data_IF_652097689522
#
_entry.id   IF_652097689522
#
_cell.length_a   1.000
_cell.length_b   1.000
_cell.length_c   1.000
_cell.angle_alpha   90.00
_cell.angle_beta   90.00
_cell.angle_gamma   90.00
#
_symmetry.space_group_name_H-M   'P 1'
#
loop_
_entity.id
_entity.type
_entity.pdbx_description
1 polymer ?
#
# COMPACT_ATOMS: atom_id res chain seq x y z
N UNK A 1 -45.89 -8.91 48.97
CA UNK A 1 -44.95 -9.51 47.63
C UNK A 1 -45.86 -9.29 46.57
N UNK A 2 -46.20 -8.19 45.68
CA UNK A 2 -46.95 -8.21 44.32
C UNK A 2 -45.73 -8.76 43.13
N UNK A 3 -45.79 -10.40 42.58
CA UNK A 3 -45.24 -10.26 41.93
C UNK A 3 -45.58 -10.14 40.55
N UNK A 4 -45.37 -9.29 40.00
CA UNK A 4 -46.56 -8.96 38.49
C UNK A 4 -45.83 -9.71 37.45
N UNK A 5 -46.90 -10.80 37.11
CA UNK A 5 -46.83 -11.40 35.37
C UNK A 5 -46.03 -10.95 34.54
N UNK A 6 -44.69 -11.55 34.13
CA UNK A 6 -44.55 -10.71 32.82
C UNK A 6 -45.55 -11.02 31.59
N UNK A 7 -46.24 -10.45 30.92
CA UNK A 7 -47.30 -10.84 29.73
C UNK A 7 -46.10 -11.13 28.62
N UNK A 8 -46.23 -12.27 27.48
CA UNK A 8 -45.53 -12.37 26.49
C UNK A 8 -44.74 -11.45 25.29
N UNK A 9 -45.71 -10.46 25.55
CA UNK A 9 -45.62 -8.92 24.76
C UNK A 9 -44.08 -8.47 25.20
N UNK A 10 -44.31 -8.70 26.73
CA UNK A 10 -43.05 -7.95 27.61
C UNK A 10 -41.75 -8.62 26.92
N UNK A 11 -41.93 -10.25 27.32
CA UNK A 11 -40.85 -10.98 27.22
C UNK A 11 -40.16 -10.97 25.58
N UNK A 12 -41.44 -10.96 24.77
CA UNK A 12 -40.63 -10.36 23.20
C UNK A 12 -40.15 -9.19 23.01
N UNK A 13 -40.26 -8.17 23.80
CA UNK A 13 -39.60 -6.83 23.93
C UNK A 13 -38.26 -6.55 24.37
N UNK A 14 -38.39 -8.11 25.96
CA UNK A 14 -36.96 -8.48 26.24
C UNK A 14 -36.20 -8.74 25.28
N UNK A 15 -36.54 -9.85 24.62
CA UNK A 15 -35.74 -10.39 23.94
C UNK A 15 -35.06 -9.56 22.25
N UNK A 16 -36.16 -8.63 21.89
CA UNK A 16 -35.78 -7.96 20.56
C UNK A 16 -34.86 -6.78 21.55
N UNK A 17 -34.86 -6.08 22.27
CA UNK A 17 -34.27 -5.23 23.22
C UNK A 17 -32.69 -6.09 23.10
N UNK A 18 -32.81 -6.85 23.59
CA UNK A 18 -31.29 -8.12 23.77
C UNK A 18 -30.73 -8.24 22.36
N UNK A 19 -31.36 -8.39 22.07
CA UNK A 19 -30.53 -8.73 20.24
C UNK A 19 -29.90 -7.43 19.89
N UNK A 20 -30.70 -6.31 19.79
CA UNK A 20 -30.32 -4.99 19.23
C UNK A 20 -28.95 -4.05 19.92
N UNK A 21 -29.38 -4.57 21.29
CA UNK A 21 -27.72 -4.40 22.15
C UNK A 21 -26.60 -5.34 21.51
N UNK A 22 -26.92 -6.66 21.56
CA UNK A 22 -26.19 -7.66 21.35
C UNK A 22 -25.43 -7.15 19.45
N UNK A 23 -26.14 -7.05 18.69
CA UNK A 23 -25.90 -6.26 17.31
C UNK A 23 -25.09 -4.93 17.73
N UNK A 24 -25.05 -4.37 18.00
CA UNK A 24 -24.60 -3.05 18.67
C UNK A 24 -23.38 -3.23 19.25
N UNK A 25 -23.61 -4.15 20.20
CA UNK A 25 -21.99 -4.49 20.51
C UNK A 25 -21.08 -4.98 19.85
N UNK A 26 -21.64 -5.99 18.97
CA UNK A 26 -21.00 -6.85 17.36
C UNK A 26 -20.35 -5.69 16.45
N UNK A 27 -21.38 -4.82 16.24
CA UNK A 27 -20.64 -3.78 15.09
C UNK A 27 -19.55 -2.62 15.99
N UNK A 28 -19.67 -2.34 17.49
CA UNK A 28 -18.71 -1.14 17.93
C UNK A 28 -17.59 -2.01 17.93
N UNK A 29 -17.85 -3.58 18.34
CA UNK A 29 -16.99 -4.94 18.82
C UNK A 29 -15.79 -4.46 17.11
N UNK A 30 -16.48 -4.42 16.43
CA UNK A 30 -15.86 -4.96 14.88
C UNK A 30 -15.31 -3.43 14.43
N UNK A 31 -16.64 -1.95 15.08
CA UNK A 31 -15.89 -0.72 13.88
C UNK A 31 -14.50 -0.40 14.98
N UNK A 32 -14.03 -0.88 16.06
CA UNK A 32 -13.02 -0.82 17.30
C UNK A 32 -11.70 -1.63 17.00
N UNK A 33 -11.92 -2.75 16.18
CA UNK A 33 -11.02 -3.69 16.10
C UNK A 33 -10.51 -3.75 14.54
N UNK A 34 -11.32 -2.63 13.83
CA UNK A 34 -10.67 -1.98 12.38
C UNK A 34 -9.20 -2.26 12.57
N UNK A 35 -8.12 -2.89 12.03
CA UNK A 35 -7.07 -2.65 12.29
C UNK A 35 -6.83 -1.24 12.54
N UNK A 36 -6.11 -0.52 12.95
CA UNK A 36 -5.45 0.91 13.18
C UNK A 36 -4.19 0.90 12.22
N UNK A 37 -4.29 1.03 11.10
CA UNK A 37 -3.31 1.29 10.18
C UNK A 37 -2.80 2.36 9.92
N UNK A 38 -2.74 3.60 10.79
CA UNK A 38 -1.98 4.92 11.34
C UNK A 38 -0.78 3.88 12.14
N UNK A 39 0.06 3.75 11.98
CA UNK A 39 1.23 3.71 13.41
C UNK A 39 1.33 4.65 14.52
N UNK A 40 1.16 4.46 15.71
CA UNK A 40 0.82 5.73 16.74
C UNK A 40 2.38 5.15 17.24
N UNK A 41 3.47 6.43 17.46
CA UNK A 41 4.55 6.77 17.58
C UNK A 41 5.58 7.69 17.36
N UNK A 42 6.21 8.43 18.48
CA UNK A 42 6.49 9.88 18.33
C UNK A 42 7.90 9.56 17.30
N UNK A 43 8.16 8.98 16.70
CA UNK A 43 9.42 9.10 15.34
C UNK A 43 8.00 9.53 14.35
N UNK A 44 8.84 10.84 13.95
CA UNK A 44 8.29 11.36 12.94
C UNK A 44 8.39 10.64 11.42
N UNK A 45 7.58 10.45 10.53
CA UNK A 45 8.11 9.80 9.23
C UNK A 45 9.31 11.18 8.40
N UNK A 46 10.12 10.52 7.91
CA UNK A 46 11.43 11.75 7.04
C UNK A 46 11.17 12.10 5.70
N UNK A 47 10.18 11.27 5.15
CA UNK A 47 9.28 11.91 4.13
C UNK A 47 8.16 11.97 3.76
N UNK A 48 8.00 13.43 3.61
CA UNK A 48 6.36 14.27 3.86
C UNK A 48 5.42 14.27 2.43
N UNK A 49 4.34 13.85 2.08
CA UNK A 49 3.71 13.95 1.33
C UNK A 49 2.63 15.43 0.53
N UNK A 50 2.57 16.02 -0.24
CA UNK A 50 2.30 17.40 -0.25
C UNK A 50 1.09 17.44 -0.76
N UNK A 51 0.28 16.10 -0.70
CA UNK A 51 -1.53 15.83 -1.87
C UNK A 51 -0.57 15.57 -2.91
N UNK A 52 0.46 15.51 -3.82
CA UNK A 52 0.14 15.47 -4.73
C UNK A 52 1.40 14.22 -5.09
N UNK A 53 2.80 14.88 -4.57
CA UNK A 53 4.13 13.96 -4.86
C UNK A 53 4.28 13.59 -3.73
N UNK A 54 5.75 12.89 -3.44
CA UNK A 54 6.40 12.41 -2.03
C UNK A 54 7.80 13.43 -2.71
N UNK A 55 7.57 14.89 -1.67
CA UNK A 55 8.89 16.07 -1.54
C UNK A 55 10.34 15.62 -1.43
N UNK A 56 10.28 14.35 -2.45
CA UNK A 56 12.16 13.96 -2.17
C UNK A 56 12.39 13.24 -3.65
N UNK A 57 13.40 13.15 -3.76
CA UNK A 57 14.27 12.81 -4.78
C UNK A 57 14.59 11.21 -4.63
N UNK A 58 14.86 10.89 -5.87
CA UNK A 58 14.97 9.24 -5.62
C UNK A 58 16.28 8.91 -5.20
N UNK A 59 17.38 9.72 -5.08
CA UNK A 59 18.48 9.34 -4.31
C UNK A 59 18.34 9.58 -2.55
N UNK A 60 17.72 10.66 -2.02
CA UNK A 60 17.66 11.45 -1.32
C UNK A 60 16.59 10.08 -0.56
N UNK A 61 15.80 9.81 -1.38
CA UNK A 61 14.92 8.40 -0.58
C UNK A 61 15.86 7.22 -0.47
N UNK A 62 16.41 6.39 -1.49
CA UNK A 62 17.23 5.94 -1.35
C UNK A 62 18.04 5.46 -0.09
N UNK A 63 19.00 6.60 0.14
CA UNK A 63 19.79 7.16 1.60
C UNK A 63 18.78 7.02 2.68
N UNK A 64 17.83 7.41 3.19
CA UNK A 64 16.55 7.72 4.21
C UNK A 64 16.75 6.14 4.37
N UNK A 65 16.09 5.57 2.92
CA UNK A 65 15.28 4.28 3.71
C UNK A 65 16.54 2.96 3.98
N UNK A 66 17.71 3.43 2.78
CA UNK A 66 18.87 2.49 3.30
C UNK A 66 19.73 2.41 4.81
N UNK A 67 19.34 3.68 5.62
CA UNK A 67 19.65 4.08 6.99
C UNK A 67 18.51 3.61 7.71
N UNK A 68 17.69 2.82 7.70
CA UNK A 68 16.59 1.99 8.49
C UNK A 68 16.99 0.48 7.96
N UNK A 69 17.07 0.26 6.77
CA UNK A 69 17.47 -1.19 6.16
C UNK A 69 18.92 -1.12 7.12
N UNK A 70 19.78 -1.02 7.05
CA UNK A 70 21.00 -1.10 7.79
C UNK A 70 20.92 -1.47 9.32
N UNK A 71 19.90 -0.33 10.17
CA UNK A 71 19.70 -0.62 11.11
C UNK A 71 19.16 -2.22 11.86
N UNK A 72 18.31 -2.82 10.74
CA UNK A 72 17.53 -3.80 10.78
C UNK A 72 18.00 -4.80 10.31
N UNK A 73 19.32 -4.93 9.66
CA UNK A 73 20.00 -6.06 9.40
C UNK A 73 19.80 -6.55 7.83
N UNK A 74 18.93 -5.75 7.21
CA UNK A 74 18.90 -5.84 5.73
C UNK A 74 19.80 -5.01 4.70
N UNK A 75 19.74 -6.12 3.85
CA UNK A 75 20.35 -5.67 2.41
C UNK A 75 19.90 -4.13 1.58
N UNK A 76 21.14 -3.58 1.51
CA UNK A 76 20.69 -2.03 1.49
C UNK A 76 20.77 -2.25 -0.25
N UNK A 77 18.87 -1.25 -0.57
CA UNK A 77 18.61 -0.59 -1.98
C UNK A 77 20.10 -0.48 -2.57
N UNK A 78 20.36 -0.76 -3.99
CA UNK A 78 21.41 0.29 -4.58
C UNK A 78 21.51 1.36 -4.93
N UNK A 79 22.13 2.51 -4.51
CA UNK A 79 22.30 3.79 -5.07
C UNK A 79 22.81 3.73 -6.63
N UNK A 80 23.21 2.86 -7.54
CA UNK A 80 23.28 2.37 -8.70
C UNK A 80 21.94 2.24 -9.14
N UNK A 81 21.34 3.40 -9.51
CA UNK A 81 19.84 3.22 -10.29
C UNK A 81 19.68 3.40 -11.73
N UNK A 82 18.26 2.83 -12.52
CA UNK A 82 18.69 3.07 -14.11
C UNK A 82 17.41 3.60 -14.00
N UNK A 83 17.67 4.80 -14.96
CA UNK A 83 16.64 5.89 -14.78
C UNK A 83 16.31 5.94 -16.21
N UNK A 84 14.76 5.99 -16.77
CA UNK A 84 14.13 5.63 -17.96
C UNK A 84 13.43 6.86 -17.87
N UNK A 85 12.74 7.16 -19.17
CA UNK A 85 11.90 8.28 -19.47
C UNK A 85 11.11 8.09 -20.81
N UNK A 86 9.88 7.54 -20.25
CA UNK A 86 8.68 6.91 -21.40
C UNK A 86 7.76 8.15 -21.75
N UNK A 87 7.40 8.38 -22.60
CA UNK A 87 6.41 9.65 -23.58
C UNK A 87 5.17 8.64 -23.78
N UNK A 88 4.12 8.29 -22.45
CA UNK A 88 3.23 7.85 -23.03
C UNK A 88 1.71 8.43 -23.22
N UNK A 89 0.87 7.99 -23.86
CA UNK A 89 -0.44 8.42 -24.38
C UNK A 89 -1.53 7.48 -23.94
N UNK A 90 -2.19 8.10 -23.00
CA UNK A 90 -3.48 7.01 -22.34
C UNK A 90 -4.55 7.95 -22.42
N UNK A 91 -5.49 6.95 -22.61
CA UNK A 91 -7.02 7.23 -22.74
C UNK A 91 -7.38 7.28 -21.26
N UNK A 92 -8.24 7.77 -20.27
CA UNK A 92 -8.65 8.49 -19.32
C UNK A 92 -10.34 7.87 -19.22
N UNK A 93 -10.85 7.56 -18.20
CA UNK A 93 -12.21 6.91 -17.73
C UNK A 93 -13.12 7.45 -19.01
N UNK A 94 -12.86 8.64 -19.06
CA UNK A 94 -13.94 9.25 -19.98
C UNK A 94 -13.92 9.21 -21.61
N UNK A 95 -12.80 8.24 -21.66
CA UNK A 95 -12.51 7.98 -23.40
C UNK A 95 -11.58 9.12 -23.83
N UNK A 96 -10.90 10.39 -23.00
CA UNK A 96 -10.15 11.03 -23.39
C UNK A 96 -8.29 10.86 -23.42
N UNK A 97 -8.12 10.86 -24.70
CA UNK A 97 -6.45 10.83 -24.60
C UNK A 97 -5.80 11.95 -23.99
N UNK A 98 -4.74 11.44 -23.43
CA UNK A 98 -3.87 12.71 -23.27
C UNK A 98 -2.30 11.92 -22.94
N UNK A 99 -1.72 12.82 -23.09
CA UNK A 99 -0.22 12.64 -23.20
C UNK A 99 0.87 13.20 -22.02
N UNK A 100 1.55 12.32 -21.13
CA UNK A 100 2.65 12.53 -20.43
C UNK A 100 3.59 11.92 -20.27
N UNK A 101 4.28 12.75 -19.52
CA UNK A 101 5.98 12.18 -19.35
C UNK A 101 6.19 10.82 -18.20
N UNK A 102 6.64 10.24 -17.92
CA UNK A 102 7.22 9.12 -17.17
C UNK A 102 8.29 9.00 -17.16
N UNK A 103 8.78 9.55 -15.86
CA UNK A 103 10.26 8.81 -14.93
C UNK A 103 10.54 7.77 -14.16
N UNK A 104 10.86 6.57 -14.27
CA UNK A 104 11.25 5.73 -14.04
C UNK A 104 12.44 5.36 -12.78
N UNK A 105 12.78 5.41 -12.00
CA UNK A 105 14.02 5.24 -11.17
C UNK A 105 13.83 3.27 -10.75
N UNK A 106 14.66 2.50 -11.43
CA UNK A 106 14.83 1.31 -11.23
C UNK A 106 15.86 1.07 -10.12
N UNK A 107 15.85 0.79 -8.49
CA UNK A 107 16.81 -0.04 -7.79
C UNK A 107 17.31 -1.07 -7.22
N UNK A 108 17.96 -1.62 -7.37
CA UNK A 108 17.96 -3.24 -7.53
C UNK A 108 18.23 -3.36 -6.11
N UNK A 109 17.51 -4.85 -5.21
CA UNK A 109 17.90 -4.93 -4.07
C UNK A 109 18.56 -6.11 -3.94
N UNK A 110 18.12 -6.93 -4.70
CA UNK A 110 18.55 -8.58 -4.79
C UNK A 110 17.74 -8.46 -6.65
N UNK A 111 18.44 -10.10 -6.61
CA UNK A 111 18.05 -10.71 -7.91
C UNK A 111 16.74 -11.07 -7.97
N UNK A 112 15.55 -10.87 -7.21
CA UNK A 112 14.34 -11.00 -7.66
C UNK A 112 13.28 -9.62 -7.56
N UNK A 113 13.94 -8.86 -6.19
CA UNK A 113 13.21 -7.26 -5.61
C UNK A 113 13.95 -6.41 -5.79
N UNK A 114 13.21 -5.24 -6.82
CA UNK A 114 13.60 -4.07 -6.87
C UNK A 114 12.73 -2.75 -6.59
N UNK A 115 13.13 -1.77 -6.46
CA UNK A 115 12.71 -0.56 -5.62
C UNK A 115 12.60 0.11 -7.16
N UNK A 116 11.10 0.38 -7.34
CA UNK A 116 10.58 2.11 -8.83
C UNK A 116 10.54 3.11 -7.70
N UNK A 117 10.50 4.00 -8.16
CA UNK A 117 10.04 5.38 -8.10
C UNK A 117 9.92 5.63 -8.91
N UNK A 118 8.44 6.55 -9.72
CA UNK A 118 8.22 7.01 -10.22
C UNK A 118 7.94 8.51 -10.37
N UNK A 119 8.46 9.21 -11.29
CA UNK A 119 8.07 10.58 -11.40
C UNK A 119 7.18 10.88 -12.14
N UNK A 120 6.36 11.88 -12.04
CA UNK A 120 5.83 12.39 -13.52
C UNK A 120 5.71 14.13 -13.44
N UNK A 121 6.72 14.79 -14.52
CA UNK A 121 7.03 16.21 -14.15
C UNK A 121 6.29 17.02 -14.29
N UNK A 122 4.95 16.93 -14.84
CA UNK A 122 3.89 17.76 -14.58
C UNK A 122 2.98 17.82 -13.46
N UNK A 123 3.51 17.21 -12.53
CA UNK A 123 2.84 17.00 -10.99
C UNK A 123 3.90 17.49 -10.00
N UNK A 124 5.20 18.01 -11.05
CA UNK A 124 6.65 18.60 -9.87
C UNK A 124 7.29 17.60 -9.71
N UNK A 125 8.51 18.13 -9.31
CA UNK A 125 9.94 16.94 -8.89
C UNK A 125 10.31 16.32 -8.05
N UNK A 126 9.02 15.63 -7.34
CA UNK A 126 9.01 14.95 -6.71
C UNK A 126 8.37 13.59 -6.73
N UNK A 127 8.63 12.52 -6.39
CA UNK A 127 7.76 11.15 -6.28
C UNK A 127 6.80 11.04 -6.31
N UNK A 128 6.14 10.17 -7.74
CA UNK A 128 4.52 10.42 -7.29
C UNK A 128 3.91 9.13 -6.80
N UNK A 129 4.79 7.87 -7.52
CA UNK A 129 4.32 6.49 -7.23
C UNK A 129 6.05 6.06 -6.46
N UNK A 130 5.81 5.19 -5.43
CA UNK A 130 6.71 4.16 -5.22
C UNK A 130 6.31 2.39 -4.81
N UNK A 131 6.95 1.73 -5.58
CA UNK A 131 6.49 0.65 -5.80
C UNK A 131 7.61 -0.80 -5.44
N UNK A 132 7.44 -1.22 -4.70
CA UNK A 132 8.71 -2.59 -4.35
C UNK A 132 7.61 -3.63 -4.79
N UNK A 133 8.84 -3.87 -6.33
CA UNK A 133 7.92 -5.45 -7.20
C UNK A 133 8.86 -6.63 -6.45
N UNK A 134 8.75 -7.49 -7.16
CA UNK A 134 9.29 -8.77 -7.03
C UNK A 134 8.63 -9.26 -7.96
N UNK A 135 9.85 -10.18 -9.36
CA UNK A 135 9.71 -10.96 -10.59
C UNK A 135 10.13 -12.46 -10.06
N UNK A 136 8.94 -13.52 -10.70
CA UNK A 136 9.79 -14.72 -10.56
C UNK A 136 8.75 -15.74 -11.28
N UNK A 137 9.23 -16.88 -12.16
CA UNK A 137 8.65 -17.89 -12.61
C UNK A 137 7.69 -18.32 -11.63
N UNK A 138 8.61 -18.82 -10.50
CA UNK A 138 7.40 -19.75 -9.58
C UNK A 138 6.82 -18.46 -8.13
N UNK A 139 5.70 -18.56 -7.81
CA UNK A 139 5.57 -18.04 -6.56
C UNK A 139 6.62 -17.93 -5.39
N UNK A 140 6.62 -17.30 -4.85
CA UNK A 140 7.51 -16.05 -3.60
C UNK A 140 7.61 -17.79 -2.32
N UNK A 141 8.44 -17.64 -2.11
CA UNK A 141 8.49 -18.78 -0.60
C UNK A 141 8.34 -17.69 0.49
N UNK A 142 8.01 -18.45 1.58
CA UNK A 142 7.28 -17.49 3.07
C UNK A 142 8.48 -16.79 3.30
N UNK A 143 9.86 -16.75 3.18
CA UNK A 143 11.32 -16.42 3.23
C UNK A 143 11.08 -15.24 2.81
N UNK A 144 10.83 -15.16 1.41
CA UNK A 144 10.81 -13.99 0.35
C UNK A 144 9.68 -13.30 0.14
N UNK A 145 8.78 -13.93 1.02
CA UNK A 145 7.37 -13.47 1.38
C UNK A 145 7.83 -12.42 2.47
N UNK A 146 8.13 -13.12 3.76
CA UNK A 146 8.46 -12.10 4.94
C UNK A 146 9.91 -10.89 4.62
N UNK A 147 10.33 -11.03 3.40
CA UNK A 147 11.67 -10.38 3.41
C UNK A 147 10.94 -9.11 3.09
N UNK A 148 10.17 -9.42 1.63
CA UNK A 148 9.50 -8.26 0.83
C UNK A 148 8.60 -7.51 1.81
N UNK A 149 7.86 -8.10 2.63
CA UNK A 149 7.13 -7.25 3.65
C UNK A 149 7.91 -6.30 4.73
N UNK A 150 8.99 -6.92 5.16
CA UNK A 150 10.33 -6.19 6.16
C UNK A 150 10.37 -5.02 5.07
N UNK A 151 11.02 -5.25 4.18
CA UNK A 151 11.27 -3.52 3.28
C UNK A 151 10.27 -2.77 3.08
N UNK A 152 8.99 -3.03 2.55
CA UNK A 152 7.52 -2.22 2.46
C UNK A 152 7.19 -1.60 3.73
N UNK A 153 7.60 -2.30 5.18
CA UNK A 153 7.55 -2.07 6.57
C UNK A 153 8.67 -0.92 6.65
N UNK A 154 9.80 -0.48 6.14
CA UNK A 154 10.57 -0.01 6.41
C UNK A 154 10.34 1.67 5.53
N UNK A 155 10.00 1.13 4.31
CA UNK A 155 9.19 2.28 3.61
C UNK A 155 8.26 2.84 4.03
N UNK A 156 6.98 2.43 4.58
CA UNK A 156 5.85 2.68 5.18
C UNK A 156 6.21 3.79 6.70
N UNK A 157 7.23 2.85 7.31
CA UNK A 157 8.01 4.28 8.36
C UNK A 157 8.28 4.94 8.50
N UNK A 158 8.66 5.15 6.81
CA UNK A 158 9.69 6.71 6.16
C UNK A 158 8.92 7.64 5.89
N UNK A 159 7.39 6.92 5.43
CA UNK A 159 6.57 8.08 4.32
C UNK A 159 5.59 8.50 5.39
N UNK A 160 5.25 9.58 5.28
CA UNK A 160 3.82 10.32 5.92
C UNK A 160 2.71 10.25 4.99
N UNK A 161 1.30 9.83 5.84
CA UNK A 161 1.06 8.86 7.01
C UNK A 161 2.16 7.62 7.11
N UNK A 162 2.61 7.67 8.35
CA UNK A 162 3.28 6.10 8.88
C UNK A 162 1.50 4.86 8.78
N UNK A 163 2.34 4.30 7.79
CA UNK A 163 1.55 3.31 7.50
C UNK A 163 1.83 1.78 8.30
N UNK A 164 0.41 1.27 8.89
CA UNK A 164 0.95 -0.08 10.12
C UNK A 164 0.89 -1.06 8.89
N UNK A 165 1.96 -1.14 8.06
CA UNK A 165 1.86 -2.37 7.08
C UNK A 165 1.83 -4.07 7.46
N UNK A 166 1.98 -3.86 8.44
CA UNK A 166 2.30 -5.32 9.58
C UNK A 166 0.76 -5.81 10.20
N UNK A 167 -0.38 -4.71 9.82
CA UNK A 167 -1.77 -5.30 9.92
C UNK A 167 -2.39 -4.54 8.65
N UNK A 168 -1.93 -4.50 7.58
CA UNK A 168 -2.36 -4.19 6.47
C UNK A 168 -2.31 -5.89 5.67
N UNK A 169 -3.11 -6.46 5.79
CA UNK A 169 -3.13 -8.14 5.27
C UNK A 169 -2.76 -8.38 3.64
N UNK A 170 -1.77 -8.56 3.63
CA UNK A 170 -1.17 -8.69 1.90
C UNK A 170 -1.23 -10.26 1.42
N UNK A 171 -1.76 -10.83 2.29
CA UNK A 171 -2.20 -12.54 2.18
C UNK A 171 -3.61 -12.44 2.10
N UNK A 172 -4.63 -11.99 1.85
CA UNK A 172 -5.79 -11.62 1.07
C UNK A 172 -6.16 -11.31 -0.45
N UNK A 173 -5.78 -12.37 -0.78
CA UNK A 173 -6.13 -12.52 -2.22
C UNK A 173 -4.93 -11.76 -3.49
N UNK A 174 -5.55 -11.91 -4.44
CA UNK A 174 -4.51 -11.01 -5.71
C UNK A 174 -4.54 -9.63 -6.15
N UNK A 175 -5.36 -8.99 -5.06
CA UNK A 175 -5.28 -7.51 -4.89
C UNK A 175 -5.59 -7.13 -3.32
N UNK A 176 -5.33 -6.16 -2.88
CA UNK A 176 -5.37 -5.67 -1.65
C UNK A 176 -5.39 -4.43 -1.89
N UNK A 177 -5.74 -3.36 -0.99
CA UNK A 177 -5.62 -1.81 -1.29
C UNK A 177 -6.02 -0.89 0.32
N UNK A 178 -5.60 -0.18 0.55
CA UNK A 178 -6.11 0.65 1.80
C UNK A 178 -6.40 2.38 1.38
N UNK A 179 -7.45 2.95 1.36
CA UNK A 179 -7.15 4.12 1.51
C UNK A 179 -6.71 5.03 3.05
N UNK A 180 -5.62 6.03 2.66
CA UNK A 180 -5.63 6.40 4.26
C UNK A 180 -4.99 8.06 3.86
N UNK A 181 -5.78 8.66 4.39
CA UNK A 181 -6.02 9.90 4.11
C UNK A 181 -5.90 10.68 2.40
N UNK A 182 -4.90 11.20 1.90
CA UNK A 182 -4.75 11.25 0.38
C UNK A 182 -3.40 9.95 -0.20
N UNK A 183 -3.57 9.29 -0.07
CA UNK A 183 -2.36 8.03 -0.07
C UNK A 183 -3.61 6.85 -0.54
N UNK A 184 -2.94 5.74 -0.95
CA UNK A 184 -3.14 4.11 -1.60
C UNK A 184 -2.09 3.83 -1.28
N UNK A 185 -2.57 3.09 -0.11
CA UNK A 185 -1.24 2.09 0.31
C UNK A 185 -1.98 0.06 -0.34
N UNK A 186 -1.17 -0.27 -1.20
CA UNK A 186 -2.07 -1.48 -1.88
C UNK A 186 -0.89 -2.40 -1.98
N UNK A 187 -1.38 -3.52 -2.46
CA UNK A 187 -0.44 -5.19 -2.73
C UNK A 187 -0.97 -5.76 -3.65
N UNK A 188 -0.21 -6.19 -4.74
CA UNK A 188 -0.89 -6.84 -6.20
C UNK A 188 -0.43 -7.83 -6.27
N UNK A 189 -0.67 -8.55 -6.83
CA UNK A 189 -0.02 -10.51 -7.26
C UNK A 189 -0.95 -10.56 -9.09
N UNK A 190 -0.03 -10.83 -9.49
CA UNK A 190 -0.53 -11.25 -10.84
C UNK A 190 0.55 -11.67 -11.73
N UNK A 191 0.10 -12.66 -12.58
CA UNK A 191 0.63 -13.74 -13.40
C UNK A 191 0.48 -12.90 -14.48
N UNK A 192 2.36 -12.64 -15.59
CA UNK A 192 2.08 -11.74 -16.30
C UNK A 192 3.18 -12.57 -17.19
N UNK A 193 2.33 -12.86 -18.49
CA UNK A 193 2.79 -13.48 -19.86
C UNK A 193 3.36 -12.35 -20.62
N UNK A 194 4.33 -12.36 -20.99
CA UNK A 194 5.09 -11.66 -21.94
C UNK A 194 5.75 -12.38 -22.83
N UNK A 195 5.00 -11.87 -24.36
CA UNK A 195 5.70 -12.84 -25.79
C UNK A 195 6.61 -13.59 -25.69
N UNK A 196 6.75 -14.82 -25.56
CA UNK A 196 7.87 -15.61 -25.32
C UNK A 196 8.81 -15.43 -24.45
N UNK A 197 7.99 -14.75 -23.05
CA UNK A 197 9.00 -15.25 -21.57
C UNK A 197 8.37 -16.22 -21.48
N UNK A 198 8.71 -17.42 -19.87
CA UNK A 198 7.82 -18.28 -18.84
C UNK A 198 6.39 -17.05 -18.33
N UNK A 199 5.83 -17.57 -17.88
CA UNK A 199 4.70 -16.96 -17.20
C UNK A 199 5.41 -16.61 -15.93
N UNK A 200 5.88 -15.46 -15.39
CA UNK A 200 6.19 -15.00 -14.18
C UNK A 200 5.12 -14.21 -13.32
N UNK A 201 5.05 -14.75 -12.14
CA UNK A 201 4.50 -14.54 -10.53
C UNK A 201 4.80 -12.49 -10.37
N UNK A 202 4.74 -11.45 -11.01
CA UNK A 202 4.50 -10.09 -10.11
C UNK A 202 4.01 -9.99 -8.54
N UNK A 203 4.70 -9.30 -8.28
CA UNK A 203 4.06 -9.06 -6.91
C UNK A 203 4.83 -7.42 -6.61
N UNK A 204 3.45 -6.83 -6.23
CA UNK A 204 3.61 -5.12 -5.88
C UNK A 204 3.57 -4.45 -4.61
N UNK A 205 4.26 -3.93 -4.20
CA UNK A 205 3.62 -3.44 -2.81
C UNK A 205 3.56 -1.39 -3.40
N UNK A 206 2.86 -0.92 -3.18
CA UNK A 206 3.07 0.39 -3.49
C UNK A 206 1.98 1.33 -2.76
N UNK A 207 2.93 2.65 -2.90
CA UNK A 207 2.38 4.02 -2.49
C UNK A 207 1.73 4.74 -2.99
N UNK A 208 0.70 5.52 -3.88
CA UNK A 208 0.80 6.48 -4.34
C UNK A 208 -0.72 7.28 -3.80
N UNK A 209 -0.69 8.66 -5.11
CA UNK A 209 -2.39 9.34 -4.20
C UNK A 209 -3.18 8.54 -5.02
N UNK A 210 -4.46 8.67 -3.93
CA UNK A 210 -5.54 7.70 -3.94
C UNK A 210 -6.01 7.69 -5.25
N UNK A 211 -6.11 8.95 -6.34
CA UNK A 211 -6.75 9.41 -7.11
C UNK A 211 -5.90 9.46 -8.50
N UNK A 212 -4.51 8.88 -8.32
CA UNK A 212 -3.60 9.08 -9.22
C UNK A 212 -3.97 8.45 -10.92
N UNK A 213 -4.51 7.03 -10.15
CA UNK A 213 -4.81 6.31 -11.04
C UNK A 213 -6.09 6.91 -12.12
N UNK A 214 -6.77 7.48 -11.55
CA UNK A 214 -7.73 7.76 -12.31
C UNK A 214 -8.02 9.46 -13.34
N UNK A 215 -6.34 9.49 -12.89
CA UNK A 215 -6.06 10.46 -14.31
C UNK A 215 -4.91 9.18 -15.33
N UNK A 216 -3.76 8.56 -14.48
CA UNK A 216 -2.73 8.32 -15.08
C UNK A 216 -3.00 6.68 -14.84
N UNK A 217 -3.96 6.28 -15.94
CA UNK A 217 -3.90 4.42 -15.99
C UNK A 217 -3.03 3.91 -15.73
N UNK A 218 -1.53 4.13 -15.85
CA UNK A 218 -0.12 3.24 -15.73
C UNK A 218 -0.29 2.61 -14.22
N UNK A 219 -1.59 3.11 -13.54
CA UNK A 219 -0.97 2.74 -11.66
C UNK A 219 -1.95 2.82 -11.46
#
# INVERSE_FOLDING_TARGET
>A
MNTKKLTRKHIANIIVCSIILLALIVAFICYVHEPRLIQDTNRKPDISFNGTTFDISAKDFVRIVNEDLDKEGLSLISEDYAKDQYGNTVENEKGEEFDFDLVEYTCPINKILELHLFSIPELGDGIAVIQLQSRKTEALTTKQTEQNEAYYRIICDNVEPRFNSEKFNTHIGYHNSCKLDDLLFYYNSTDESLDGEPEHNLYIYGIQQKDLSDKYPLF
#
